data_IF_491334492013
#
_entry.id   IF_491334492013
#
_cell.length_a   1.000
_cell.length_b   1.000
_cell.length_c   1.000
_cell.angle_alpha   90.00
_cell.angle_beta   90.00
_cell.angle_gamma   90.00
#
_symmetry.space_group_name_H-M   'P 1'
#
loop_
_entity.id
_entity.type
_entity.pdbx_description
1 polymer ?
#
# COMPACT_ATOMS: atom_id res chain seq x y z
N UNK A 1 -9.20 -23.61 23.79
CA UNK A 1 -9.34 -23.17 22.14
C UNK A 1 -7.98 -23.13 21.78
N UNK A 2 -7.97 -23.06 19.89
CA UNK A 2 -6.50 -22.75 19.12
C UNK A 2 -5.92 -21.40 20.10
N UNK A 3 -4.35 -21.55 19.25
CA UNK A 3 -3.68 -20.45 20.39
C UNK A 3 -4.28 -19.32 19.09
N UNK A 4 -4.69 -19.68 17.88
CA UNK A 4 -4.60 -18.30 16.57
C UNK A 4 -6.22 -17.70 17.12
N UNK A 5 -6.78 -18.47 18.24
CA UNK A 5 -8.46 -18.05 18.51
C UNK A 5 -8.52 -17.39 19.70
N UNK A 6 -7.43 -17.47 20.59
CA UNK A 6 -7.02 -16.53 21.87
C UNK A 6 -6.26 -15.36 21.54
N UNK A 7 -5.33 -15.34 20.70
CA UNK A 7 -4.71 -14.45 20.19
C UNK A 7 -5.78 -13.34 18.99
N UNK A 8 -6.06 -13.55 18.60
CA UNK A 8 -7.27 -12.69 17.79
C UNK A 8 -8.40 -12.32 18.58
N UNK A 9 -8.63 -13.05 19.59
CA UNK A 9 -9.70 -12.51 20.02
C UNK A 9 -9.30 -11.37 22.09
N UNK A 10 -7.89 -11.67 21.88
CA UNK A 10 -7.14 -11.15 22.70
C UNK A 10 -6.97 -9.88 22.28
N UNK A 11 -6.35 -9.68 21.08
CA UNK A 11 -6.13 -8.38 20.27
C UNK A 11 -7.21 -7.54 19.98
N UNK A 12 -8.36 -8.44 19.59
CA UNK A 12 -9.82 -7.31 19.12
C UNK A 12 -9.91 -6.91 21.01
N UNK A 13 -9.79 -7.48 22.29
CA UNK A 13 -10.04 -6.85 23.34
C UNK A 13 -9.05 -5.84 23.65
N UNK A 14 -7.97 -5.41 23.70
CA UNK A 14 -7.17 -4.92 23.41
C UNK A 14 -7.28 -3.58 23.11
N UNK A 15 -7.40 -2.29 24.16
CA UNK A 15 -8.13 -1.21 23.35
C UNK A 15 -7.09 -0.46 23.36
N UNK A 16 -6.44 -0.79 22.21
CA UNK A 16 -5.41 -0.32 21.17
C UNK A 16 -4.71 1.58 21.44
N UNK A 17 -3.66 1.23 22.39
CA UNK A 17 -2.94 2.63 22.42
C UNK A 17 -2.34 2.94 20.74
N UNK A 18 -1.78 4.37 21.30
CA UNK A 18 -1.59 4.66 20.12
C UNK A 18 -0.27 4.01 19.16
N UNK A 19 0.43 3.52 20.41
CA UNK A 19 1.85 2.30 19.91
C UNK A 19 1.09 1.37 19.51
N UNK A 20 0.28 0.45 20.04
CA UNK A 20 -0.05 -0.53 19.16
C UNK A 20 -0.58 -0.89 17.96
N UNK A 21 -1.57 0.43 17.69
CA UNK A 21 -1.68 0.22 16.21
C UNK A 21 -0.81 1.17 15.12
N UNK A 22 0.21 2.12 15.60
CA UNK A 22 1.33 2.11 14.97
C UNK A 22 2.39 1.10 14.44
N UNK A 23 2.08 0.20 15.52
CA UNK A 23 2.80 -1.27 15.25
C UNK A 23 2.15 -2.23 14.11
N UNK A 24 1.14 -2.36 14.17
CA UNK A 24 0.27 -3.16 13.47
C UNK A 24 0.62 -2.66 11.92
N UNK A 25 0.39 -1.38 12.02
CA UNK A 25 0.12 -0.71 10.31
C UNK A 25 1.01 -0.58 9.94
N UNK A 26 2.56 -0.88 10.80
CA UNK A 26 3.89 -0.61 9.98
C UNK A 26 4.56 -2.71 9.59
N UNK A 27 3.62 -3.06 10.26
CA UNK A 27 3.56 -5.00 9.91
C UNK A 27 3.18 -4.97 8.36
N UNK A 28 1.63 -4.59 8.69
CA UNK A 28 1.04 -5.00 7.53
C UNK A 28 1.16 -3.77 6.21
N UNK A 29 1.63 -2.88 6.05
CA UNK A 29 2.50 -1.80 5.04
C UNK A 29 3.35 -2.26 4.44
N UNK A 30 4.62 -2.86 5.93
CA UNK A 30 5.59 -3.86 5.49
C UNK A 30 4.96 -5.47 4.26
N UNK A 31 4.17 -5.82 4.68
CA UNK A 31 3.67 -6.93 4.38
C UNK A 31 3.29 -6.90 3.10
N UNK A 32 2.32 -5.51 3.05
CA UNK A 32 1.95 -5.46 1.27
C UNK A 32 2.82 -5.03 0.25
N UNK A 33 3.92 -4.33 0.84
CA UNK A 33 4.77 -3.46 0.07
C UNK A 33 5.49 -5.03 -0.63
N UNK A 34 6.29 -5.93 0.53
CA UNK A 34 6.72 -6.85 0.15
C UNK A 34 5.79 -7.75 -0.91
N UNK A 35 4.65 -8.28 -0.99
CA UNK A 35 4.03 -8.81 -1.84
C UNK A 35 4.11 -7.99 -3.66
N UNK A 36 3.82 -6.57 -3.36
CA UNK A 36 3.68 -5.59 -4.47
C UNK A 36 5.19 -5.72 -4.88
N UNK A 37 6.38 -5.83 -4.31
CA UNK A 37 7.79 -5.69 -4.47
C UNK A 37 7.99 -7.27 -5.44
N UNK A 38 7.46 -8.17 -5.10
CA UNK A 38 7.20 -9.90 -5.85
C UNK A 38 7.02 -9.66 -6.99
N UNK A 39 5.45 -9.42 -6.94
CA UNK A 39 4.91 -9.31 -8.42
C UNK A 39 5.03 -8.56 -9.09
N UNK A 40 5.85 -7.05 -9.03
CA UNK A 40 6.43 -6.42 -9.45
C UNK A 40 7.67 -6.12 -10.37
N UNK A 41 8.65 -7.20 -9.72
CA UNK A 41 9.44 -7.89 -10.20
C UNK A 41 9.58 -8.69 -11.33
N UNK A 42 8.98 -9.91 -10.73
CA UNK A 42 8.19 -10.25 -12.04
C UNK A 42 7.48 -10.15 -12.95
N UNK A 43 6.64 -9.01 -12.68
CA UNK A 43 5.53 -8.27 -14.15
C UNK A 43 6.99 -7.24 -14.79
N UNK A 44 7.69 -6.97 -14.30
CA UNK A 44 9.21 -5.69 -15.21
C UNK A 44 9.77 -6.96 -15.67
N UNK A 45 10.47 -8.06 -14.96
CA UNK A 45 11.06 -9.12 -16.06
C UNK A 45 10.64 -9.50 -17.12
N UNK A 46 9.04 -9.66 -16.93
CA UNK A 46 8.24 -10.11 -18.44
C UNK A 46 8.64 -9.14 -19.84
N UNK A 47 9.54 -7.85 -19.25
CA UNK A 47 9.44 -7.24 -20.29
C UNK A 47 10.62 -7.15 -21.47
N UNK A 48 11.38 -8.11 -20.60
CA UNK A 48 12.37 -8.86 -21.38
C UNK A 48 11.85 -10.20 -21.53
N UNK A 49 11.42 -11.43 -20.64
CA UNK A 49 11.79 -12.42 -20.95
C UNK A 49 9.93 -12.77 -21.67
N UNK A 50 9.30 -12.24 -21.47
CA UNK A 50 7.93 -12.23 -22.21
C UNK A 50 6.73 -11.16 -22.49
N UNK A 51 7.21 -10.34 -23.73
CA UNK A 51 6.95 -9.14 -23.72
C UNK A 51 5.31 -8.94 -23.34
N UNK A 52 4.50 -10.47 -24.53
CA UNK A 52 3.31 -9.56 -24.70
C UNK A 52 2.71 -9.96 -23.78
N UNK A 53 3.10 -10.71 -22.24
CA UNK A 53 2.63 -10.30 -21.31
C UNK A 53 2.45 -9.24 -20.36
N UNK A 54 3.89 -8.45 -20.98
CA UNK A 54 4.30 -7.48 -20.32
C UNK A 54 3.16 -6.17 -20.40
N UNK A 55 2.87 -6.59 -21.75
CA UNK A 55 1.90 -5.84 -22.63
C UNK A 55 0.12 -5.75 -22.45
N UNK A 56 0.19 -7.30 -22.19
CA UNK A 56 -1.25 -7.20 -21.23
C UNK A 56 -1.50 -6.43 -19.87
N UNK A 57 -0.31 -7.40 -19.18
CA UNK A 57 -0.06 -6.48 -17.75
C UNK A 57 -0.44 -5.16 -17.63
N UNK A 58 0.50 -4.39 -18.50
CA UNK A 58 -0.19 -2.85 -18.70
C UNK A 58 -1.58 -2.82 -18.96
N UNK A 59 -1.65 -3.32 -19.63
CA UNK A 59 -3.44 -2.53 -19.80
C UNK A 59 -4.72 -3.38 -18.86
N UNK A 60 -4.00 -4.39 -17.84
CA UNK A 60 -4.74 -4.96 -16.78
C UNK A 60 -4.60 -3.98 -15.77
N UNK A 61 -3.25 -3.32 -15.51
CA UNK A 61 -3.25 -2.24 -14.37
C UNK A 61 -4.29 -1.03 -14.42
N UNK A 62 -4.31 -0.61 -15.43
CA UNK A 62 -5.19 0.65 -16.26
C UNK A 62 -6.70 0.32 -15.46
N UNK A 63 -6.80 -1.05 -15.17
CA UNK A 63 -8.77 -1.22 -14.58
C UNK A 63 -8.60 -0.53 -13.48
N UNK A 64 -9.75 0.31 -12.84
CA UNK A 64 -10.18 0.73 -11.68
C UNK A 64 -9.94 0.08 -10.49
N UNK A 65 -9.66 -1.17 -10.19
CA UNK A 65 -9.41 -2.04 -8.91
C UNK A 65 -8.13 -2.28 -8.81
N UNK A 66 -6.98 -1.80 -10.02
CA UNK A 66 -5.64 -2.08 -9.65
C UNK A 66 -5.22 -0.40 -9.41
N UNK A 67 -5.89 0.57 -10.10
CA UNK A 67 -5.85 2.16 -9.83
C UNK A 67 -6.37 2.00 -8.17
N UNK A 68 -6.77 1.48 -7.76
CA UNK A 68 -7.24 1.68 -6.09
C UNK A 68 -6.59 0.96 -5.61
N UNK A 69 -5.96 0.15 -5.85
CA UNK A 69 -4.42 -0.91 -5.36
C UNK A 69 -3.66 -0.12 -5.08
N UNK A 70 -3.21 0.72 -6.28
CA UNK A 70 -1.98 1.59 -6.13
C UNK A 70 -2.36 2.73 -5.36
N UNK A 71 -3.50 2.95 -5.24
CA UNK A 71 -3.65 4.44 -4.09
C UNK A 71 -3.40 4.02 -2.71
N UNK A 72 -3.96 2.18 -2.48
CA UNK A 72 -3.81 1.90 -0.97
C UNK A 72 -2.00 1.10 -0.88
N UNK A 73 -1.29 1.35 -2.29
CA UNK A 73 0.04 0.64 -2.11
C UNK A 73 0.48 1.87 -1.92
N UNK A 74 0.63 2.97 -2.19
CA UNK A 74 1.39 4.61 -2.01
C UNK A 74 1.24 4.49 -0.65
N UNK A 75 -0.29 4.52 -0.31
CA UNK A 75 -0.71 4.85 1.08
C UNK A 75 0.04 4.23 2.33
N UNK A 76 0.26 2.56 2.09
CA UNK A 76 1.53 1.74 2.62
C UNK A 76 2.81 2.22 2.81
N UNK A 77 3.43 2.37 1.73
CA UNK A 77 4.73 2.92 1.45
C UNK A 77 5.37 4.30 2.10
N UNK A 78 4.07 5.16 2.10
CA UNK A 78 4.68 6.54 2.76
C UNK A 78 4.01 5.99 4.41
N UNK A 79 3.30 5.41 4.95
CA UNK A 79 3.36 5.30 6.76
C UNK A 79 4.64 4.52 6.60
N UNK A 80 4.22 3.47 6.16
CA UNK A 80 6.07 2.40 6.11
C UNK A 80 7.18 3.41 6.48
N UNK A 81 7.76 4.11 5.36
CA UNK A 81 8.74 4.95 5.52
C UNK A 81 8.81 5.83 7.03
N UNK A 82 7.40 6.51 6.59
CA UNK A 82 7.37 7.61 7.76
C UNK A 82 7.66 6.94 9.37
N UNK A 83 6.90 5.96 9.48
CA UNK A 83 6.72 5.34 10.72
C UNK A 83 8.24 4.84 11.00
N UNK A 84 9.02 4.41 9.86
CA UNK A 84 9.90 3.25 9.99
C UNK A 84 10.94 4.52 10.55
N UNK A 85 10.96 5.69 10.26
CA UNK A 85 12.11 6.66 10.10
C UNK A 85 11.95 7.15 11.53
N UNK A 86 10.63 7.22 12.03
CA UNK A 86 10.64 7.53 13.98
C UNK A 86 11.26 5.90 14.79
N UNK A 87 10.66 4.94 14.44
CA UNK A 87 11.45 3.94 14.54
C UNK A 87 13.14 4.11 15.12
N UNK A 88 13.34 3.90 13.68
CA UNK A 88 14.90 3.98 13.37
C UNK A 88 15.77 5.01 14.56
N UNK A 89 14.91 6.73 14.43
CA UNK A 89 15.33 7.54 15.18
C UNK A 89 15.38 7.27 17.15
N UNK A 90 14.27 6.56 17.32
CA UNK A 90 14.08 6.20 18.52
C UNK A 90 14.86 5.14 18.75
N UNK A 91 15.27 4.20 18.14
CA UNK A 91 16.37 3.45 18.47
C UNK A 91 17.40 3.92 18.57
N UNK A 92 17.75 4.76 18.02
CA UNK A 92 19.42 5.34 17.98
C UNK A 92 19.52 6.68 19.09
N UNK A 93 18.23 7.17 19.81
CA UNK A 93 18.17 7.90 20.65
C UNK A 93 17.07 7.53 22.23
N UNK A 94 17.30 6.52 22.89
CA UNK A 94 16.17 5.82 23.67
C UNK A 94 15.91 6.53 24.35
N UNK A 95 16.40 7.51 24.71
CA UNK A 95 15.73 8.95 26.00
C UNK A 95 14.10 9.49 25.00
N UNK A 96 14.50 9.30 24.00
CA UNK A 96 12.97 10.05 23.21
C UNK A 96 12.01 9.08 23.27
N UNK A 97 12.14 8.14 23.55
CA UNK A 97 10.95 7.01 24.21
C UNK A 97 9.77 7.81 24.81
N UNK A 98 10.18 8.67 26.12
CA UNK A 98 9.42 9.01 26.64
C UNK A 98 8.42 10.14 25.75
N UNK A 99 8.60 10.51 24.54
CA UNK A 99 7.72 11.31 23.32
C UNK A 99 7.16 10.20 22.50
N UNK A 100 7.27 9.15 22.62
CA UNK A 100 6.20 7.76 21.86
C UNK A 100 4.79 8.22 21.04
N UNK A 101 3.74 8.60 22.47
CA UNK A 101 2.47 9.17 22.00
C UNK A 101 2.58 10.59 20.41
N UNK A 102 3.64 11.49 21.62
CA UNK A 102 3.77 12.78 19.96
C UNK A 102 4.61 12.32 19.02
N UNK A 103 5.76 12.21 18.83
CA UNK A 103 5.95 10.78 18.11
C UNK A 103 4.95 10.26 16.44
N UNK A 104 4.26 9.50 17.37
CA UNK A 104 3.01 8.71 16.76
C UNK A 104 2.07 9.76 16.19
N UNK A 105 1.92 10.65 16.71
CA UNK A 105 0.40 11.64 16.20
C UNK A 105 1.60 12.32 15.02
N UNK A 106 2.81 12.69 14.75
CA UNK A 106 3.35 13.43 14.10
C UNK A 106 3.99 12.99 12.95
N UNK A 107 3.85 11.36 13.28
CA UNK A 107 3.97 10.21 11.97
C UNK A 107 2.97 10.60 11.29
N UNK A 108 1.56 9.97 11.92
CA UNK A 108 0.16 10.63 11.38
C UNK A 108 -0.15 11.69 10.82
N UNK A 109 0.23 12.82 11.21
CA UNK A 109 0.20 14.08 10.68
C UNK A 109 0.59 14.27 9.66
N UNK A 110 2.15 13.99 9.58
CA UNK A 110 2.78 13.68 7.81
C UNK A 110 2.16 12.83 6.82
N UNK A 111 1.86 11.81 7.46
CA UNK A 111 1.19 10.73 6.59
C UNK A 111 0.21 11.52 5.87
N UNK A 112 -1.09 12.20 6.52
CA UNK A 112 -2.06 12.52 5.96
C UNK A 112 -2.09 14.11 5.28
N UNK A 113 -1.34 14.66 5.78
CA UNK A 113 -0.77 15.58 5.02
C UNK A 113 0.08 15.50 3.64
N UNK A 114 0.76 14.54 3.60
CA UNK A 114 1.23 13.59 2.12
C UNK A 114 0.52 13.63 1.59
N UNK A 115 -0.46 12.35 2.17
CA UNK A 115 -0.96 11.49 1.27
C UNK A 115 -2.12 11.55 0.59
N UNK A 116 -2.94 12.69 1.55
CA UNK A 116 -4.46 13.61 0.85
C UNK A 116 -3.89 13.85 -0.67
N UNK A 117 -2.89 15.01 -0.83
CA UNK A 117 -2.76 15.56 -2.19
C UNK A 117 -2.28 14.60 -2.74
N UNK A 118 -1.51 13.66 -2.95
CA UNK A 118 -1.29 12.70 -3.65
C UNK A 118 -2.30 11.58 -4.08
N UNK A 119 -3.09 11.30 -3.02
CA UNK A 119 -4.74 10.94 -2.89
C UNK A 119 -5.48 10.92 -3.99
N UNK A 120 -5.26 12.43 -4.05
CA UNK A 120 -6.79 13.14 -5.03
C UNK A 120 -5.91 13.16 -6.37
N UNK A 121 -4.71 13.31 -6.22
CA UNK A 121 -4.10 13.14 -8.03
C UNK A 121 -4.07 11.94 -8.41
N UNK A 122 -3.79 11.22 -7.95
CA UNK A 122 -4.29 9.49 -8.00
C UNK A 122 -5.62 9.28 -8.92
N UNK A 123 -6.50 9.70 -7.65
CA UNK A 123 -7.92 9.80 -7.93
C UNK A 123 -8.36 10.20 -9.03
N UNK A 124 -7.81 11.61 -9.02
CA UNK A 124 -8.65 12.20 -10.63
C UNK A 124 -8.16 11.53 -11.98
N UNK A 125 -6.92 11.44 -11.29
CA UNK A 125 -6.42 10.70 -12.77
C UNK A 125 -7.11 9.24 -13.12
N UNK A 126 -7.53 8.44 -12.65
CA UNK A 126 -8.28 7.53 -12.47
C UNK A 126 -9.58 7.52 -12.71
N UNK A 127 -10.48 8.90 -12.22
CA UNK A 127 -11.45 9.79 -12.96
C UNK A 127 -11.57 9.82 -14.55
N UNK A 128 -10.79 10.30 -14.60
CA UNK A 128 -10.39 11.33 -16.50
C UNK A 128 -9.60 10.20 -17.60
N UNK A 129 -9.33 8.85 -16.67
CA UNK A 129 -9.09 8.09 -17.70
C UNK A 129 -10.26 6.77 -17.99
N UNK A 130 -11.19 6.78 -16.68
CA UNK A 130 -12.41 6.16 -16.77
C UNK A 130 -13.32 6.71 -17.87
N UNK A 131 -13.51 7.86 -17.73
CA UNK A 131 -14.02 9.51 -18.37
C UNK A 131 -13.78 9.23 -20.20
N UNK A 132 -12.76 9.22 -20.21
CA UNK A 132 -12.49 8.97 -21.24
C UNK A 132 -12.44 7.49 -22.26
N UNK A 133 -12.85 6.35 -21.32
CA UNK A 133 -13.35 5.25 -21.73
C UNK A 133 -14.36 4.61 -21.97
N UNK A 134 -15.26 5.52 -20.84
CA UNK A 134 -16.85 5.06 -20.73
C UNK A 134 -17.02 3.67 -20.10
N UNK A 135 -17.98 2.89 -20.67
CA UNK A 135 -17.89 1.80 -20.37
C UNK A 135 -16.61 0.46 -20.88
N UNK A 136 -15.52 1.22 -21.43
CA UNK A 136 -14.51 0.26 -21.61
C UNK A 136 -13.55 0.12 -20.08
N UNK A 137 -13.96 1.29 -19.32
CA UNK A 137 -12.94 1.34 -17.89
C UNK A 137 -13.18 -0.22 -17.54
N UNK A 138 -14.21 -0.67 -17.26
CA UNK A 138 -14.70 -2.06 -16.48
C UNK A 138 -13.85 -3.21 -17.36
N UNK A 139 -13.79 -3.57 -18.34
CA UNK A 139 -13.50 -4.20 -19.23
C UNK A 139 -12.02 -4.87 -18.70
N UNK A 140 -11.81 -6.24 -18.59
CA UNK A 140 -10.64 -6.79 -18.18
C UNK A 140 -10.23 -7.25 -19.82
N UNK A 141 -9.01 -6.49 -20.28
CA UNK A 141 -8.03 -7.29 -21.50
C UNK A 141 -7.94 -8.84 -21.53
N UNK A 142 -8.60 -9.34 -22.71
CA UNK A 142 -8.31 -10.85 -23.12
C UNK A 142 -6.73 -10.80 -22.65
N UNK A 143 -6.20 -12.03 -22.64
CA UNK A 143 -4.64 -12.27 -22.85
C UNK A 143 -4.67 -13.05 -24.61
N UNK A 144 -5.71 -13.49 -25.17
CA UNK A 144 -5.22 -13.63 -26.81
C UNK A 144 -5.49 -12.59 -27.38
N UNK A 145 -5.73 -11.39 -26.95
CA UNK A 145 -5.75 -10.06 -27.90
C UNK A 145 -4.13 -9.91 -28.31
N UNK A 146 -3.00 -10.04 -27.40
CA UNK A 146 -1.78 -9.62 -27.27
C UNK A 146 -0.82 -10.92 -27.54
N UNK A 147 -1.42 -11.89 -27.96
CA UNK A 147 -0.56 -13.45 -28.02
C UNK A 147 -1.06 -13.91 -29.66
N UNK A 148 -1.23 -13.00 -30.66
CA UNK A 148 -1.80 -13.37 -31.92
C UNK A 148 -0.47 -12.15 -32.86
#
# INVERSE_FOLDING_TARGET
>A
MSTLVLTIRESIRYRGRSGHLSWIAHRISGLAILAFLVMHVWDTANANFYPALYEWSIELFKHPLFALGEIALMAAVLYHAFNGIRITIMDFKPELWKHQTRSATIVWALFFVVFIPIAILMFRELMHGCAARGAACWQIPSLSDFLN
#
